data_IF_552863462588
#
_entry.id   IF_552863462588
#
_cell.length_a   1.000
_cell.length_b   1.000
_cell.length_c   1.000
_cell.angle_alpha   90.00
_cell.angle_beta   90.00
_cell.angle_gamma   90.00
#
_symmetry.space_group_name_H-M   'P 1'
#
loop_
_entity.id
_entity.type
_entity.pdbx_description
1 polymer ?
#
# COMPACT_ATOMS: atom_id res chain seq x y z
N UNK A 1 -6.47 -10.61 10.71
CA UNK A 1 -4.80 -9.99 9.43
C UNK A 1 -4.37 -8.96 10.17
N UNK A 2 -3.24 -8.78 9.73
CA UNK A 2 -2.57 -6.98 10.31
C UNK A 2 -3.05 -5.96 9.70
N UNK A 3 -3.29 -5.03 10.44
CA UNK A 3 -3.95 -3.71 10.02
C UNK A 3 -2.72 -3.09 8.82
N UNK A 4 -3.06 -2.72 7.50
CA UNK A 4 -2.13 -2.71 6.31
C UNK A 4 -2.94 -1.09 5.95
N UNK A 5 -1.91 -0.08 5.43
CA UNK A 5 -2.32 0.80 5.19
C UNK A 5 -1.53 1.10 3.36
N UNK A 6 -2.65 0.92 2.53
CA UNK A 6 -2.52 1.47 1.30
C UNK A 6 -2.36 2.09 0.65
N UNK A 7 -1.09 2.95 0.04
CA UNK A 7 -0.51 4.33 -0.23
C UNK A 7 -0.16 4.21 -2.06
N UNK A 8 -0.70 4.91 -2.60
CA UNK A 8 -0.81 5.48 -3.99
C UNK A 8 -0.45 6.89 -3.71
N UNK A 9 1.41 6.87 -4.38
CA UNK A 9 2.15 8.04 -4.07
C UNK A 9 2.18 9.13 -5.41
N UNK A 10 1.32 10.20 -5.18
CA UNK A 10 1.62 11.46 -5.86
C UNK A 10 2.56 12.68 -6.05
N UNK A 11 3.23 13.50 -6.60
CA UNK A 11 3.65 14.63 -6.28
C UNK A 11 2.53 15.43 -5.70
N UNK A 12 1.52 16.01 -5.83
CA UNK A 12 0.59 16.57 -5.71
C UNK A 12 -0.49 16.17 -4.37
N UNK A 13 0.01 14.90 -4.83
CA UNK A 13 -1.49 14.14 -3.55
C UNK A 13 -1.36 12.73 -3.44
N UNK A 14 -1.70 12.08 -2.64
CA UNK A 14 -1.55 10.72 -2.05
C UNK A 14 -2.61 10.19 -1.09
N UNK A 15 -3.45 8.88 -2.24
CA UNK A 15 -4.38 8.12 -1.56
C UNK A 15 -3.90 7.27 -0.93
N UNK A 16 -4.71 7.50 0.33
CA UNK A 16 -4.79 6.07 1.09
C UNK A 16 -5.44 5.42 1.33
N UNK A 17 -5.45 4.26 1.75
CA UNK A 17 -6.39 2.95 1.67
C UNK A 17 -6.11 2.28 3.22
N UNK A 18 -7.02 1.35 3.86
CA UNK A 18 -7.02 1.01 4.63
C UNK A 18 -7.56 -1.00 4.63
N UNK A 19 -7.00 -1.40 5.18
CA UNK A 19 -6.90 -2.54 5.58
C UNK A 19 -8.57 -2.73 6.49
N UNK A 20 -9.24 -3.70 6.09
CA UNK A 20 -10.66 -4.00 6.95
C UNK A 20 -10.73 -5.72 6.51
N UNK A 21 -9.89 -6.58 7.57
CA UNK A 21 -9.96 -7.86 7.54
C UNK A 21 -8.72 -8.12 6.07
N UNK A 22 -9.73 -8.80 5.35
CA UNK A 22 -9.53 -9.19 3.62
C UNK A 22 -9.57 -8.16 2.56
N UNK A 23 -10.13 -7.34 3.06
CA UNK A 23 -10.62 -6.09 2.06
C UNK A 23 -10.14 -4.83 2.28
N UNK A 24 -9.81 -4.16 1.61
CA UNK A 24 -9.12 -2.82 1.05
C UNK A 24 -10.34 -2.12 1.11
N UNK A 25 -10.34 -0.62 1.90
CA UNK A 25 -11.15 0.29 2.06
C UNK A 25 -10.79 1.55 1.61
N UNK A 26 -10.98 2.57 0.83
CA UNK A 26 -10.39 3.79 0.65
C UNK A 26 -10.77 4.77 1.98
N UNK A 27 -9.43 5.45 2.34
CA UNK A 27 -9.64 6.13 3.73
C UNK A 27 -9.75 7.78 3.24
N UNK A 28 -9.01 8.01 2.64
CA UNK A 28 -8.60 9.42 2.27
C UNK A 28 -7.58 10.01 0.97
N UNK A 29 -7.39 10.63 0.52
CA UNK A 29 -6.64 11.93 0.05
C UNK A 29 -6.24 13.06 0.45
N UNK A 30 -4.11 12.67 0.41
CA UNK A 30 -3.69 14.20 1.50
C UNK A 30 -3.33 15.07 0.08
N UNK A 31 -2.98 16.11 0.75
CA UNK A 31 -1.90 16.88 -0.53
C UNK A 31 -0.30 16.34 0.02
N UNK A 32 0.81 16.33 -1.06
CA UNK A 32 2.02 16.04 -0.76
C UNK A 32 2.71 17.51 -0.58
N UNK A 33 2.18 17.58 0.76
CA UNK A 33 3.29 18.82 1.43
C UNK A 33 3.89 18.82 2.78
N UNK A 34 4.98 19.40 2.75
CA UNK A 34 5.58 19.24 3.89
C UNK A 34 5.73 18.61 5.39
N UNK A 35 4.27 18.59 5.59
CA UNK A 35 3.66 17.56 6.85
C UNK A 35 2.94 16.53 6.61
N UNK A 36 3.04 15.77 4.87
CA UNK A 36 2.72 15.03 4.69
C UNK A 36 3.04 13.23 5.56
N UNK A 37 4.09 13.50 6.32
CA UNK A 37 4.85 12.64 6.90
C UNK A 37 4.18 12.68 8.23
N UNK A 38 4.20 13.24 9.00
CA UNK A 38 3.30 13.60 9.93
C UNK A 38 1.73 13.27 10.18
N UNK A 39 1.29 13.62 9.40
CA UNK A 39 -0.05 13.45 8.67
C UNK A 39 -0.24 12.11 8.66
N UNK A 40 0.54 10.91 7.91
CA UNK A 40 0.36 9.71 7.97
C UNK A 40 0.84 9.14 9.21
N UNK A 41 1.93 9.79 9.39
CA UNK A 41 2.03 8.55 11.02
C UNK A 41 0.94 8.92 12.10
N UNK A 42 0.43 10.16 12.03
CA UNK A 42 -0.74 10.20 12.93
C UNK A 42 -2.09 9.07 12.39
N UNK A 43 -2.29 8.99 11.24
CA UNK A 43 -3.28 7.54 10.82
C UNK A 43 -2.44 6.63 11.25
N UNK A 44 -1.34 6.19 11.15
CA UNK A 44 -1.13 5.18 11.48
C UNK A 44 -0.97 4.67 13.07
N UNK A 45 -0.84 5.85 13.79
CA UNK A 45 -1.44 5.74 15.46
C UNK A 45 -2.45 5.64 15.73
N UNK A 46 -3.54 6.18 14.79
CA UNK A 46 -5.03 6.46 15.30
C UNK A 46 -5.70 4.70 14.31
N UNK A 47 -4.73 4.60 13.75
CA UNK A 47 -5.53 3.22 12.61
C UNK A 47 -4.73 2.15 13.23
N UNK A 48 -3.68 2.19 14.50
CA UNK A 48 -2.61 0.68 14.70
C UNK A 48 -2.19 -0.25 13.42
N UNK A 49 -1.92 0.69 12.36
CA UNK A 49 -1.17 0.35 11.25
C UNK A 49 0.04 -0.70 11.22
N UNK A 50 0.68 -1.67 10.88
CA UNK A 50 1.13 -2.36 11.25
C UNK A 50 2.24 -2.50 10.16
N UNK A 51 1.74 -2.54 8.69
CA UNK A 51 2.53 -2.45 7.10
C UNK A 51 1.97 -1.59 6.16
N UNK A 52 2.62 -1.11 5.80
CA UNK A 52 3.07 -0.22 4.67
C UNK A 52 2.82 -0.74 3.05
N UNK A 53 2.27 -0.32 2.37
CA UNK A 53 2.03 -1.05 1.14
C UNK A 53 1.66 0.25 0.33
N UNK A 54 3.01 0.64 -0.79
CA UNK A 54 2.74 1.24 -1.80
C UNK A 54 2.66 0.67 -3.63
N UNK A 55 2.11 1.57 -3.61
CA UNK A 55 2.42 1.29 -5.51
C UNK A 55 3.58 1.97 -5.99
N UNK A 56 4.02 0.82 -6.47
CA UNK A 56 5.37 1.41 -7.69
C UNK A 56 4.81 1.97 -8.69
N UNK A 57 4.81 2.26 -9.08
CA UNK A 57 4.71 3.68 -10.67
C UNK A 57 6.22 3.44 -11.13
N UNK A 58 5.87 3.25 -12.79
CA UNK A 58 7.12 3.10 -13.88
C UNK A 58 7.76 4.56 -13.95
N UNK A 59 9.54 4.32 -14.64
CA UNK A 59 10.08 5.50 -14.68
C UNK A 59 10.44 6.04 -13.92
N UNK A 60 10.40 7.64 -14.35
CA UNK A 60 11.26 8.20 -13.15
C UNK A 60 10.54 8.35 -11.83
N UNK A 61 8.89 8.09 -11.96
CA UNK A 61 8.19 8.09 -11.06
C UNK A 61 8.38 7.13 -9.20
N UNK A 62 9.06 6.06 -10.32
CA UNK A 62 9.76 4.59 -9.18
C UNK A 62 10.05 5.20 -8.23
N UNK A 63 11.49 5.72 -8.35
CA UNK A 63 12.59 6.95 -7.87
C UNK A 63 11.71 7.60 -6.57
N UNK A 64 11.07 8.22 -6.73
CA UNK A 64 10.50 8.98 -5.75
C UNK A 64 9.29 8.30 -5.31
N UNK A 65 8.89 7.55 -5.50
CA UNK A 65 7.94 6.60 -4.54
C UNK A 65 9.12 5.76 -3.80
N UNK A 66 9.90 5.13 -4.28
CA UNK A 66 10.85 4.54 -3.51
C UNK A 66 11.84 5.25 -2.35
N UNK A 67 11.77 6.75 -2.50
CA UNK A 67 12.40 7.64 -1.26
C UNK A 67 10.62 7.98 -1.01
N UNK A 68 10.36 8.44 -1.35
CA UNK A 68 9.09 8.51 -0.23
C UNK A 68 8.43 7.29 0.65
N UNK A 69 8.67 5.93 0.39
CA UNK A 69 8.32 5.05 1.25
C UNK A 69 9.75 4.82 2.08
N UNK A 70 10.63 4.84 1.72
CA UNK A 70 12.14 4.84 2.48
C UNK A 70 11.66 5.62 3.58
N UNK A 71 11.27 7.04 3.37
CA UNK A 71 11.56 8.16 4.15
C UNK A 71 10.25 7.89 5.77
N UNK A 72 9.11 7.35 5.06
CA UNK A 72 8.11 6.81 5.63
C UNK A 72 8.02 6.06 6.97
N UNK A 73 9.18 4.84 6.30
CA UNK A 73 9.71 3.73 6.92
C UNK A 73 10.18 4.06 7.99
N UNK A 74 11.35 5.02 7.81
CA UNK A 74 12.51 5.68 8.76
C UNK A 74 12.19 6.19 9.94
N UNK A 75 10.36 6.73 9.21
CA UNK A 75 9.79 8.17 10.30
C UNK A 75 8.82 7.18 11.46
N UNK A 76 8.05 6.28 10.37
CA UNK A 76 7.35 5.27 11.45
C UNK A 76 7.79 4.23 11.94
N UNK A 77 9.12 3.69 11.83
CA UNK A 77 9.86 2.11 11.92
C UNK A 77 9.10 1.32 11.71
N UNK A 78 8.02 1.02 10.50
CA UNK A 78 7.37 0.29 9.83
C UNK A 78 7.54 -0.51 8.57
N UNK A 79 7.59 -1.16 8.48
CA UNK A 79 8.00 -2.19 7.11
C UNK A 79 7.28 -1.70 5.77
N UNK A 80 7.60 -1.33 4.72
CA UNK A 80 7.25 -1.25 4.02
C UNK A 80 7.08 -1.93 2.63
N UNK A 81 5.81 -2.61 2.07
CA UNK A 81 5.90 -3.27 0.83
C UNK A 81 5.72 -2.67 -0.02
N UNK A 82 6.41 -2.40 -1.55
CA UNK A 82 5.87 -2.31 -3.20
C UNK A 82 5.23 -3.23 -3.78
N UNK A 83 4.14 -2.70 -3.83
CA UNK A 83 3.16 -3.49 -5.65
C UNK A 83 3.41 -2.69 -6.87
N UNK A 84 3.64 -3.87 -7.54
CA UNK A 84 4.47 -3.12 -9.04
C UNK A 84 3.17 -3.47 -9.67
N UNK A 85 2.12 -2.30 -10.90
CA UNK A 85 1.55 -2.36 -11.08
C UNK A 85 1.98 -2.91 -12.96
N UNK A 86 3.37 -3.23 -12.73
CA UNK A 86 4.08 -3.84 -14.12
C UNK A 86 4.47 -4.75 -14.21
N UNK A 87 4.36 -6.39 -13.60
CA UNK A 87 4.89 -7.06 -13.44
C UNK A 87 6.06 -7.15 -12.88
N UNK A 88 6.42 -7.60 -11.78
CA UNK A 88 8.11 -8.34 -11.30
C UNK A 88 9.21 -7.70 -10.85
N UNK A 89 9.48 -7.35 -9.65
CA UNK A 89 10.70 -7.39 -9.16
C UNK A 89 11.34 -6.28 -8.73
N UNK A 90 11.46 -5.83 -7.84
CA UNK A 90 12.72 -6.31 -6.76
C UNK A 90 12.98 -5.63 -5.40
N UNK A 91 12.98 -6.93 -4.34
CA UNK A 91 13.07 -6.14 -3.12
C UNK A 91 12.12 -5.92 -2.01
N UNK A 92 11.17 -6.75 -1.50
CA UNK A 92 11.60 -7.30 -0.27
C UNK A 92 10.68 -9.14 0.05
N UNK A 93 11.62 -9.77 -0.11
CA UNK A 93 11.78 -11.46 0.03
C UNK A 93 10.95 -12.11 0.88
N UNK A 94 9.79 -11.78 1.09
CA UNK A 94 8.67 -12.88 1.81
C UNK A 94 8.37 -13.97 1.06
N UNK A 95 8.62 -15.14 1.02
CA UNK A 95 8.74 -16.63 0.60
C UNK A 95 7.23 -16.75 0.94
N UNK A 96 6.13 -16.71 0.16
CA UNK A 96 5.33 -17.79 -0.52
C UNK A 96 4.81 -17.58 -2.17
N UNK A 97 4.98 -18.70 -2.77
CA UNK A 97 4.73 -18.48 -3.97
C UNK A 97 3.19 -19.69 -3.79
N UNK A 98 2.38 -18.72 -4.37
CA UNK A 98 0.81 -18.87 -4.49
C UNK A 98 0.17 -18.33 -6.01
N UNK A 99 0.14 -18.93 -6.79
CA UNK A 99 -0.52 -18.75 -8.38
C UNK A 99 -1.76 -17.23 -8.18
N UNK A 100 -1.90 -16.41 -9.05
CA UNK A 100 -2.32 -15.07 -9.67
C UNK A 100 -3.59 -15.82 -9.55
N UNK A 101 -4.40 -15.08 -8.99
CA UNK A 101 -5.80 -15.08 -9.34
C UNK A 101 -6.12 -13.75 -10.40
N UNK A 102 -6.52 -13.87 -11.52
CA UNK A 102 -6.83 -12.15 -11.95
C UNK A 102 -8.47 -12.08 -11.50
N UNK A 103 -8.25 -11.30 -10.65
CA UNK A 103 -9.54 -10.51 -9.93
C UNK A 103 -9.66 -9.65 -11.64
N UNK A 104 -11.02 -9.87 -12.05
CA UNK A 104 -11.61 -8.61 -13.26
C UNK A 104 -12.20 -7.24 -12.33
N UNK A 105 -11.05 -6.12 -13.02
CA UNK A 105 -11.55 -5.25 -13.14
C UNK A 105 -12.97 -4.47 -12.89
N UNK A 106 -13.74 -4.53 -11.79
CA UNK A 106 -15.11 -3.87 -11.75
C UNK A 106 -14.60 -1.79 -11.91
N UNK A 107 -15.90 -1.68 -12.48
CA UNK A 107 -15.00 -0.27 -12.90
C UNK A 107 -16.40 0.63 -11.49
N UNK A 108 -16.16 0.35 -10.40
CA UNK A 108 -16.76 1.55 -9.23
C UNK A 108 -15.57 2.37 -8.40
N UNK A 109 -15.27 3.49 -9.05
CA UNK A 109 -14.85 4.97 -8.05
C UNK A 109 -13.65 4.19 -7.34
N UNK A 110 -12.87 3.03 -7.76
CA UNK A 110 -11.85 2.80 -7.15
C UNK A 110 -10.62 3.84 -7.09
N UNK A 111 -10.25 4.09 -5.60
CA UNK A 111 -8.85 4.92 -5.66
C UNK A 111 -7.89 3.71 -5.26
N UNK A 112 -6.86 3.94 -6.11
CA UNK A 112 -5.31 3.59 -7.15
C UNK A 112 -4.92 2.73 -5.76
N UNK A 113 -5.15 3.57 -4.70
CA UNK A 113 -4.52 3.13 -2.99
C UNK A 113 -5.22 1.55 -2.88
N UNK A 114 -6.55 1.85 -3.26
CA UNK A 114 -7.50 0.47 -2.69
C UNK A 114 -7.39 -0.59 -3.42
N UNK A 115 -6.73 -0.71 -4.47
CA UNK A 115 -6.37 -1.07 -5.51
C UNK A 115 -5.24 -2.10 -5.27
N UNK A 116 -3.95 -1.12 -5.40
CA UNK A 116 -2.79 -1.89 -4.64
C UNK A 116 -2.76 -2.37 -3.00
N UNK A 117 -3.82 -1.99 -2.39
CA UNK A 117 -3.64 -3.17 -0.97
C UNK A 117 -4.71 -3.98 -1.63
N UNK A 118 -5.58 -3.82 -1.87
CA UNK A 118 -6.36 -5.43 -2.04
C UNK A 118 -5.62 -6.53 -3.16
N UNK A 119 -4.76 -5.91 -4.23
CA UNK A 119 -4.16 -7.30 -4.74
C UNK A 119 -2.92 -7.59 -3.59
N UNK A 120 -2.47 -6.70 -2.29
CA UNK A 120 -1.25 -7.33 -1.99
C UNK A 120 -2.45 -8.21 -0.87
N UNK A 121 -3.61 -7.94 -0.29
CA UNK A 121 -4.53 -8.26 0.86
C UNK A 121 -4.47 -10.01 -0.25
N UNK A 122 -5.20 -9.86 -1.09
CA UNK A 122 -5.35 -11.32 -2.20
C UNK A 122 -4.20 -12.50 -2.26
N UNK A 123 -2.66 -11.90 -2.09
CA UNK A 123 -2.12 -12.69 -1.90
C UNK A 123 -1.09 -13.54 -0.24
N UNK A 124 -1.69 -12.58 0.49
CA UNK A 124 -1.92 -12.76 1.59
C UNK A 124 -2.56 -14.97 2.20
N UNK A 125 -2.25 -15.58 2.82
CA UNK A 125 -2.46 -16.54 2.85
C UNK A 125 -3.91 -16.17 4.05
N UNK A 126 -4.79 -16.84 3.71
CA UNK A 126 -6.31 -16.90 4.38
C UNK A 126 -6.17 -17.64 5.61
N UNK A 127 -6.07 -17.14 6.81
CA UNK A 127 -6.08 -17.63 7.84
C UNK A 127 -7.68 -18.87 7.38
N UNK A 128 -7.68 -19.41 7.21
CA UNK A 128 -9.31 -20.53 7.13
C UNK A 128 -9.21 -20.85 8.51
N UNK A 129 -9.76 -20.61 9.78
CA UNK A 129 -10.03 -21.09 10.48
C UNK A 129 -11.40 -22.64 10.23
N UNK A 130 -10.22 -23.63 10.10
CA UNK A 130 -11.16 -24.92 10.58
C UNK A 130 -11.60 -25.31 11.85
#
# INVERSE_FOLDING_TARGET
>A
MLRALGIDFGTKRIGLALSFASLAEPLTILENDPNIFARIQQIIIDERVQQLVCGLSEGGMAVKTQQFGTQLSLVTALPVVYVDETLTSQVVRVKTKTKRLQHQRTPVDHCAATEILQEWLDLQPTKVFA
#
